data_IF_325305607724
#
_entry.id   IF_325305607724
#
_cell.length_a   1.000
_cell.length_b   1.000
_cell.length_c   1.000
_cell.angle_alpha   90.00
_cell.angle_beta   90.00
_cell.angle_gamma   90.00
#
_symmetry.space_group_name_H-M   'P 1'
#
loop_
_entity.id
_entity.type
_entity.pdbx_description
1 polymer ?
#
# COMPACT_ATOMS: atom_id res chain seq x y z
N UNK A 1 13.64 -12.15 -3.68
CA UNK A 1 14.45 -12.55 -5.07
C UNK A 1 16.01 -12.51 -4.42
N UNK A 2 16.56 -11.66 -3.71
CA UNK A 2 17.79 -11.79 -3.60
C UNK A 2 18.18 -12.78 -2.87
N UNK A 3 17.99 -13.91 -1.89
CA UNK A 3 17.66 -15.03 -1.30
C UNK A 3 17.11 -15.88 -2.20
N UNK A 4 16.44 -16.27 -2.70
CA UNK A 4 16.34 -17.53 -3.29
C UNK A 4 15.89 -17.54 -4.87
N UNK A 5 16.05 -16.37 -5.22
CA UNK A 5 16.64 -16.14 -7.04
C UNK A 5 15.01 -14.95 -6.98
N UNK A 6 14.31 -14.87 -8.65
CA UNK A 6 13.95 -14.10 -8.67
C UNK A 6 12.34 -14.73 -9.19
N UNK A 7 12.59 -16.55 -9.86
CA UNK A 7 11.99 -17.15 -10.42
C UNK A 7 10.76 -17.80 -9.16
N UNK A 8 10.80 -18.45 -8.51
CA UNK A 8 10.00 -18.51 -7.13
C UNK A 8 9.05 -17.09 -6.54
N UNK A 9 9.79 -16.30 -6.51
CA UNK A 9 8.95 -15.32 -6.61
C UNK A 9 7.98 -14.53 -7.58
N UNK A 10 8.36 -14.58 -8.33
CA UNK A 10 7.58 -14.18 -10.21
C UNK A 10 6.56 -15.58 -9.76
N UNK A 11 6.44 -16.81 -9.87
CA UNK A 11 5.88 -17.56 -10.07
C UNK A 11 4.72 -17.52 -8.85
N UNK A 12 5.26 -17.04 -7.61
CA UNK A 12 4.12 -16.84 -6.31
C UNK A 12 3.60 -15.66 -6.76
N UNK A 13 3.66 -14.53 -7.19
CA UNK A 13 3.37 -13.39 -7.52
C UNK A 13 2.09 -13.57 -8.58
N UNK A 14 2.66 -13.87 -9.33
CA UNK A 14 1.27 -14.73 -10.49
C UNK A 14 0.25 -15.59 -9.88
N UNK A 15 0.56 -16.72 -9.27
CA UNK A 15 -0.61 -18.07 -8.96
C UNK A 15 -0.94 -17.50 -7.98
N UNK A 16 -0.24 -17.17 -7.06
CA UNK A 16 -0.78 -16.24 -5.72
C UNK A 16 -2.38 -15.35 -6.21
N UNK A 17 -1.81 -14.41 -6.99
CA UNK A 17 -2.42 -13.41 -7.28
C UNK A 17 -3.72 -13.50 -7.72
N UNK A 18 -3.83 -14.29 -8.93
CA UNK A 18 -4.53 -14.54 -9.78
C UNK A 18 -5.73 -15.35 -8.42
N UNK A 19 -5.12 -16.52 -8.23
CA UNK A 19 -5.92 -17.95 -8.21
C UNK A 19 -5.85 -17.74 -6.72
N UNK A 20 -5.58 -17.01 -5.64
CA UNK A 20 -5.69 -17.00 -4.27
C UNK A 20 -5.91 -15.66 -3.77
N UNK A 21 -5.09 -14.71 -3.86
CA UNK A 21 -5.45 -13.24 -3.44
C UNK A 21 -7.22 -12.61 -4.29
N UNK A 22 -6.80 -12.38 -5.50
CA UNK A 22 -8.21 -11.84 -6.51
C UNK A 22 -9.04 -12.73 -6.26
N UNK A 23 -9.40 -13.95 -5.74
CA UNK A 23 -10.58 -14.58 -5.18
C UNK A 23 -10.95 -14.46 -3.94
N UNK A 24 -10.04 -14.17 -2.82
CA UNK A 24 -10.57 -13.93 -1.44
C UNK A 24 -10.59 -12.50 -1.74
N UNK A 25 -10.15 -11.52 -2.25
CA UNK A 25 -10.58 -10.41 -2.11
C UNK A 25 -11.96 -9.94 -2.69
N UNK A 26 -12.21 -10.70 -3.88
CA UNK A 26 -13.60 -10.89 -4.70
C UNK A 26 -14.92 -11.51 -3.39
N UNK A 27 -14.00 -12.38 -2.81
CA UNK A 27 -15.26 -13.28 -1.94
C UNK A 27 -15.47 -12.63 -0.89
N UNK A 28 -14.63 -11.74 -0.62
CA UNK A 28 -15.19 -10.95 0.64
C UNK A 28 -16.19 -9.70 0.57
N UNK A 29 -15.46 -9.12 -0.50
CA UNK A 29 -16.47 -8.09 -1.46
C UNK A 29 -17.77 -8.99 -1.59
N UNK A 30 -18.18 -9.77 -2.52
CA UNK A 30 -19.32 -10.22 -2.62
C UNK A 30 -19.92 -10.87 -1.55
N UNK A 31 -19.36 -11.15 -0.39
CA UNK A 31 -20.12 -12.14 0.34
C UNK A 31 -20.61 -10.62 1.41
N UNK A 32 -19.95 -9.58 1.23
CA UNK A 32 -20.13 -8.40 2.61
C UNK A 32 -21.32 -7.78 1.50
N UNK A 33 -21.17 -7.35 0.40
CA UNK A 33 -22.09 -6.63 -0.36
C UNK A 33 -23.76 -7.72 -0.77
N UNK A 34 -23.72 -9.12 -1.14
CA UNK A 34 -24.50 -10.03 -0.94
C UNK A 34 -25.69 -10.33 0.96
N UNK A 35 -24.77 -9.16 1.73
CA UNK A 35 -25.31 -9.04 3.19
C UNK A 35 -25.48 -7.69 3.54
N UNK A 36 -26.36 -7.00 3.38
CA UNK A 36 -26.15 -5.59 3.13
C UNK A 36 -24.50 -4.95 3.64
N UNK A 37 -23.32 -5.00 3.20
CA UNK A 37 -22.57 -4.44 3.14
C UNK A 37 -22.04 -4.83 4.58
N UNK A 38 -22.22 -6.26 5.31
CA UNK A 38 -22.01 -6.41 6.91
C UNK A 38 -20.49 -6.78 6.33
N UNK A 39 -19.27 -6.05 7.62
CA UNK A 39 -18.31 -6.46 7.69
C UNK A 39 -18.08 -7.95 8.46
N UNK A 40 -16.63 -8.47 7.69
CA UNK A 40 -16.57 -9.43 8.26
C UNK A 40 -16.67 -10.46 9.38
N UNK A 41 -16.06 -9.89 10.49
CA UNK A 41 -16.98 -9.85 11.64
C UNK A 41 -17.94 -9.97 11.77
N UNK A 42 -19.11 -9.38 11.32
CA UNK A 42 -20.60 -9.26 11.18
C UNK A 42 -20.72 -10.51 10.69
N UNK A 43 -20.41 -11.23 9.64
CA UNK A 43 -20.77 -12.21 9.02
C UNK A 43 -20.11 -13.90 9.24
N UNK A 44 -18.94 -13.65 10.37
CA UNK A 44 -18.49 -14.56 11.37
C UNK A 44 -19.33 -15.10 12.11
N UNK A 45 -20.30 -13.96 12.65
CA UNK A 45 -21.45 -14.21 13.42
C UNK A 45 -22.29 -14.70 12.73
N UNK A 46 -22.68 -14.81 11.72
CA UNK A 46 -24.14 -14.66 11.06
C UNK A 46 -23.86 -16.78 10.89
N UNK A 47 -22.68 -16.98 10.91
CA UNK A 47 -22.22 -18.20 9.63
C UNK A 47 -21.75 -19.03 10.86
N UNK A 48 -20.56 -18.81 11.72
CA UNK A 48 -19.86 -19.53 12.74
C UNK A 48 -20.82 -18.96 14.16
N UNK A 49 -21.08 -18.10 14.36
CA UNK A 49 -21.23 -17.81 15.66
C UNK A 49 -20.59 -16.30 16.55
N UNK A 50 -21.66 -16.03 17.82
CA UNK A 50 -21.14 -15.27 18.56
C UNK A 50 -19.07 -15.19 18.67
N UNK A 51 -19.11 -16.60 19.39
CA UNK A 51 -17.60 -16.93 19.87
C UNK A 51 -16.45 -16.48 18.78
N UNK A 52 -17.24 -17.00 17.35
CA UNK A 52 -15.86 -16.90 15.80
C UNK A 52 -15.65 -15.12 15.48
N UNK A 53 -17.11 -14.83 16.32
CA UNK A 53 -16.53 -13.42 16.05
C UNK A 53 -16.06 -12.53 16.73
N UNK A 54 -16.29 -12.50 18.48
CA UNK A 54 -14.92 -11.96 19.27
C UNK A 54 -13.80 -12.59 18.96
N UNK A 55 -13.46 -14.10 18.74
CA UNK A 55 -12.25 -14.31 18.65
C UNK A 55 -11.30 -13.55 17.10
N UNK A 56 -12.00 -13.53 15.91
CA UNK A 56 -11.94 -12.98 14.85
C UNK A 56 -11.89 -11.21 15.26
N UNK A 57 -12.41 -10.75 16.10
CA UNK A 57 -12.11 -9.41 16.67
C UNK A 57 -10.66 -9.20 16.80
N UNK A 58 -10.61 -9.90 18.56
CA UNK A 58 -9.19 -9.96 19.17
C UNK A 58 -7.96 -10.07 18.15
N UNK A 59 -8.40 -10.91 16.91
CA UNK A 59 -7.65 -11.56 16.13
C UNK A 59 -6.89 -9.70 14.93
N UNK A 60 -7.95 -9.48 14.98
CA UNK A 60 -7.95 -7.95 13.81
C UNK A 60 -7.15 -7.00 14.50
N UNK A 61 -7.44 -7.27 16.06
CA UNK A 61 -7.09 -5.73 16.77
C UNK A 61 -5.94 -6.01 16.75
N UNK A 62 -5.38 -7.36 17.21
CA UNK A 62 -3.63 -7.52 18.07
C UNK A 62 -2.96 -7.50 16.59
N UNK A 63 -3.62 -7.98 15.41
CA UNK A 63 -2.69 -7.74 13.77
C UNK A 63 -2.34 -6.22 13.72
N UNK A 64 -3.79 -5.51 13.86
CA UNK A 64 -3.65 -4.10 13.19
C UNK A 64 -2.98 -3.35 14.01
N UNK A 65 -2.32 -3.65 15.45
CA UNK A 65 -1.46 -3.31 16.31
C UNK A 65 -0.46 -3.29 15.54
N UNK A 66 0.00 -4.73 15.13
CA UNK A 66 1.61 -5.02 15.08
C UNK A 66 1.56 -4.26 13.59
N UNK A 67 0.52 -4.28 12.46
CA UNK A 67 0.89 -3.65 11.50
C UNK A 67 1.35 -1.96 11.57
N UNK A 68 0.57 -1.41 12.11
CA UNK A 68 0.56 -0.07 12.96
C UNK A 68 2.40 0.47 12.92
N UNK A 69 2.51 -0.91 13.86
CA UNK A 69 3.95 -0.73 14.43
C UNK A 69 4.96 -0.93 13.36
N UNK A 70 4.92 -1.79 12.27
CA UNK A 70 5.66 -2.17 11.28
C UNK A 70 5.82 -0.98 10.27
N UNK A 71 4.52 -0.37 9.92
CA UNK A 71 4.36 0.04 8.64
C UNK A 71 5.24 1.58 9.17
N UNK A 72 4.54 1.78 10.66
CA UNK A 72 5.49 3.58 11.39
C UNK A 72 6.91 3.25 11.42
N UNK A 73 7.52 2.18 11.64
CA UNK A 73 8.58 2.17 11.78
C UNK A 73 9.84 2.01 10.57
N UNK A 74 8.86 1.49 9.34
CA UNK A 74 9.18 1.33 8.08
C UNK A 74 9.49 2.44 7.39
N UNK A 75 8.34 3.68 7.62
CA UNK A 75 7.90 4.89 7.18
C UNK A 75 9.01 5.80 7.86
N UNK A 76 9.39 5.73 9.49
CA UNK A 76 10.02 6.81 9.69
C UNK A 76 11.67 6.52 9.17
N UNK A 77 12.13 5.04 8.75
CA UNK A 77 13.02 4.40 8.56
C UNK A 77 13.69 5.17 7.05
N UNK A 78 12.37 4.88 6.58
CA UNK A 78 13.04 5.67 5.03
C UNK A 78 12.78 6.98 4.74
N UNK A 79 12.52 8.14 5.81
CA UNK A 79 12.52 9.19 5.79
C UNK A 79 13.89 9.83 6.73
N UNK A 80 14.85 8.63 7.80
CA UNK A 80 15.89 9.50 8.19
C UNK A 80 16.87 10.06 7.21
N UNK A 81 17.51 10.62 7.80
CA UNK A 81 18.51 11.42 7.70
C UNK A 81 20.03 11.29 8.23
N UNK A 82 19.70 10.16 9.19
CA UNK A 82 20.81 9.79 10.05
C UNK A 82 21.00 7.83 10.34
N UNK A 83 22.29 7.44 9.96
CA UNK A 83 22.33 6.14 10.38
C UNK A 83 22.17 5.97 12.05
N UNK A 84 21.12 4.56 12.20
CA UNK A 84 20.95 4.09 13.05
C UNK A 84 21.59 3.85 14.19
N UNK A 85 22.85 3.59 13.60
CA UNK A 85 23.92 2.62 14.76
C UNK A 85 25.13 3.72 15.05
N UNK A 86 25.87 4.32 13.77
CA UNK A 86 26.79 5.41 13.42
C UNK A 86 26.42 6.54 13.67
N UNK A 87 25.06 7.06 13.72
CA UNK A 87 24.55 8.43 14.06
C UNK A 87 24.74 9.05 12.82
N UNK A 88 25.72 9.01 12.19
CA UNK A 88 26.00 9.73 10.87
C UNK A 88 25.64 10.04 9.92
N UNK A 89 25.26 11.16 9.31
CA UNK A 89 24.84 11.77 8.56
C UNK A 89 24.73 10.78 6.86
N UNK A 90 23.73 10.21 6.36
CA UNK A 90 23.29 9.43 5.06
C UNK A 90 23.94 10.27 3.97
N UNK A 91 24.37 9.71 2.90
CA UNK A 91 24.72 10.15 1.96
C UNK A 91 23.29 10.31 1.22
N UNK A 92 21.97 9.50 0.94
CA UNK A 92 20.93 10.21 0.93
C UNK A 92 20.00 10.94 1.72
N UNK A 93 20.63 11.45 2.75
CA UNK A 93 19.82 12.30 3.82
C UNK A 93 19.01 13.37 3.29
N UNK A 94 19.34 13.72 2.20
CA UNK A 94 18.91 15.00 1.23
C UNK A 94 17.51 14.54 0.68
N UNK A 95 17.63 13.60 0.10
CA UNK A 95 16.79 12.68 -0.84
C UNK A 95 15.85 11.76 0.39
N UNK A 96 16.21 11.41 1.52
CA UNK A 96 15.52 10.98 2.61
C UNK A 96 14.30 12.07 3.02
N UNK A 97 14.59 13.19 3.43
CA UNK A 97 14.46 14.55 3.41
C UNK A 97 13.44 15.14 2.71
N UNK A 98 14.07 14.91 1.24
CA UNK A 98 12.77 15.47 0.75
C UNK A 98 11.14 14.29 0.02
N UNK A 99 11.44 13.49 0.42
CA UNK A 99 10.19 12.28 0.96
C UNK A 99 9.86 12.41 1.26
N UNK A 100 10.11 12.36 3.22
CA UNK A 100 9.12 13.44 4.08
C UNK A 100 8.83 14.43 3.59
N UNK A 101 9.25 15.20 3.51
CA UNK A 101 8.64 16.39 2.83
C UNK A 101 7.71 16.80 2.42
N UNK A 102 7.70 16.17 0.70
CA UNK A 102 6.38 15.54 -0.18
C UNK A 102 5.64 14.99 1.09
N UNK A 103 5.53 14.18 1.69
CA UNK A 103 4.99 13.37 2.07
C UNK A 103 3.58 14.00 2.50
N UNK A 104 4.64 14.96 3.88
CA UNK A 104 3.90 15.90 4.28
C UNK A 104 2.63 16.66 3.87
N UNK A 105 3.81 17.28 2.51
CA UNK A 105 2.73 18.45 1.85
C UNK A 105 1.54 17.53 0.90
N UNK A 106 1.90 16.46 0.57
CA UNK A 106 0.84 15.51 0.21
C UNK A 106 -0.70 15.50 0.99
N UNK A 107 -0.36 15.17 1.90
CA UNK A 107 -1.60 15.02 3.35
C UNK A 107 -2.13 16.40 3.27
N UNK A 108 -1.09 17.78 3.25
CA UNK A 108 -1.58 18.85 3.29
C UNK A 108 -2.29 19.18 2.77
N UNK A 109 -2.38 19.19 1.13
CA UNK A 109 -2.17 19.27 0.13
C UNK A 109 -4.46 17.96 -0.28
N UNK A 110 -4.08 16.84 0.11
CA UNK A 110 -5.10 16.19 0.19
C UNK A 110 -6.22 16.81 1.14
N UNK A 111 -5.87 17.10 2.65
CA UNK A 111 -7.12 17.95 3.31
C UNK A 111 -7.84 19.23 2.66
N UNK A 112 -6.82 20.13 1.65
CA UNK A 112 -7.02 20.95 1.12
C UNK A 112 -8.37 20.81 0.03
N UNK A 113 -7.90 19.86 -0.68
CA UNK A 113 -8.50 19.19 -2.23
C UNK A 113 -9.87 18.51 -1.74
N UNK A 114 -10.45 17.84 -0.73
CA UNK A 114 -11.37 17.64 -0.12
C UNK A 114 -11.87 18.20 0.42
N UNK A 115 -11.64 19.63 0.82
CA UNK A 115 -12.15 20.67 1.00
C UNK A 115 -13.44 21.87 -0.31
N UNK A 116 -11.85 21.81 -1.04
CA UNK A 116 -12.41 22.34 -2.15
C UNK A 116 -13.37 21.60 -3.23
N UNK A 117 -13.45 20.36 -3.24
CA UNK A 117 -14.30 19.46 -3.71
C UNK A 117 -15.76 19.43 -3.01
N UNK A 118 -15.54 19.59 -1.41
CA UNK A 118 -17.05 19.59 -1.16
C UNK A 118 -17.92 20.95 -1.26
N UNK A 119 -16.96 22.28 -1.26
CA UNK A 119 -17.46 23.68 -1.29
C UNK A 119 -17.85 23.72 -3.19
N UNK A 120 -16.90 22.97 -4.09
CA UNK A 120 -17.29 23.40 -5.35
C UNK A 120 -17.80 22.47 -6.64
N UNK A 121 -18.25 21.08 -6.30
CA UNK A 121 -18.98 19.78 -6.46
C UNK A 121 -17.81 19.92 -7.69
N UNK A 122 -16.33 19.91 -7.84
CA UNK A 122 -15.59 19.41 -8.95
C UNK A 122 -16.09 17.78 -9.38
N UNK A 123 -16.49 17.97 -10.57
CA UNK A 123 -16.03 16.22 -11.10
C UNK A 123 -15.35 16.34 -12.36
N UNK A 124 -14.86 14.91 -12.51
CA UNK A 124 -13.99 15.12 -14.66
C UNK A 124 -12.83 15.51 -14.37
N UNK A 125 -13.07 15.91 -15.35
CA UNK A 125 -11.54 16.80 -15.53
C UNK A 125 -10.77 17.57 -15.17
N UNK A 126 -11.43 18.72 -14.30
CA UNK A 126 -11.51 19.99 -13.34
C UNK A 126 -10.64 19.43 -12.27
N UNK A 127 -10.96 18.12 -11.74
CA UNK A 127 -11.10 17.17 -10.71
C UNK A 127 -9.77 16.78 -10.81
N UNK A 128 -9.63 16.11 -11.89
CA UNK A 128 -7.85 15.50 -12.44
C UNK A 128 -7.08 16.64 -12.02
N UNK A 129 -7.05 17.70 -12.77
CA UNK A 129 -6.57 19.00 -12.89
C UNK A 129 -5.80 19.03 -12.07
N UNK A 130 -6.62 19.35 -10.88
CA UNK A 130 -6.31 19.86 -9.87
C UNK A 130 -5.60 18.86 -8.74
N UNK A 131 -6.06 17.58 -8.86
CA UNK A 131 -5.11 16.65 -8.34
C UNK A 131 -4.15 16.70 -8.40
N UNK A 132 -3.77 16.61 -10.19
CA UNK A 132 -1.91 16.59 -10.37
C UNK A 132 -1.10 17.82 -10.10
N UNK A 133 -2.05 19.32 -10.10
CA UNK A 133 -1.22 20.43 -9.78
C UNK A 133 -1.00 20.31 -8.24
N UNK A 134 -1.89 19.71 -7.40
CA UNK A 134 -1.57 19.75 -5.74
C UNK A 134 -0.16 18.26 -6.01
N UNK A 135 -0.41 17.91 -6.81
CA UNK A 135 1.22 16.38 -6.77
C UNK A 135 2.27 17.22 -7.47
N UNK A 136 2.42 18.05 -8.43
CA UNK A 136 3.21 18.54 -8.78
C UNK A 136 3.92 19.64 -7.71
N UNK A 137 2.72 20.83 -6.99
CA UNK A 137 3.49 21.60 -6.44
C UNK A 137 3.96 20.83 -4.52
N UNK A 138 3.70 19.73 -4.52
CA UNK A 138 4.15 18.73 -3.61
C UNK A 138 5.38 18.29 -3.71
N UNK A 139 5.62 17.93 -4.92
CA UNK A 139 7.03 17.36 -5.00
C UNK A 139 8.05 18.62 -5.49
N UNK A 140 7.44 19.93 -6.06
CA UNK A 140 8.31 21.27 -6.18
C UNK A 140 8.56 21.62 -4.98
N UNK A 141 7.84 21.70 -3.94
CA UNK A 141 8.24 21.94 -2.58
C UNK A 141 9.06 20.86 -1.63
N UNK A 142 8.86 19.80 -1.60
CA UNK A 142 9.50 18.80 -1.23
C UNK A 142 10.94 18.44 -1.26
N UNK A 143 11.27 18.83 -2.92
CA UNK A 143 12.32 18.80 -3.30
C UNK A 143 13.74 20.05 -3.46
N UNK A 144 12.75 21.18 -2.57
CA UNK A 144 13.32 22.03 -2.07
C UNK A 144 13.71 22.47 -0.93
N UNK A 145 12.83 21.84 -0.15
CA UNK A 145 12.96 21.96 1.45
C UNK A 145 12.71 20.88 2.11
N UNK A 146 14.26 20.19 1.80
CA UNK A 146 13.73 18.47 2.88
C UNK A 146 14.15 18.86 3.87
N UNK A 147 13.34 17.85 4.87
CA UNK A 147 13.40 17.97 6.48
C UNK A 147 14.25 17.04 6.89
N UNK A 148 15.40 17.48 7.67
CA UNK A 148 16.52 16.35 8.09
C UNK A 148 16.21 16.44 9.59
N UNK A 149 15.72 14.83 9.78
CA UNK A 149 15.15 14.46 11.36
C UNK A 149 16.19 12.94 11.11
N UNK A 150 16.15 12.48 12.45
CA UNK A 150 16.60 11.45 12.64
C UNK A 150 15.09 10.47 12.84
N UNK A 151 15.45 9.00 12.71
CA UNK A 151 14.47 7.79 12.83
C UNK A 151 13.12 8.37 13.82
N UNK A 152 13.76 8.79 14.98
CA UNK A 152 12.67 9.28 16.13
C UNK A 152 11.99 10.15 16.45
N UNK A 153 12.99 11.43 15.33
CA UNK A 153 11.57 12.59 15.06
C UNK A 153 10.89 12.51 13.78
N UNK A 154 11.27 11.39 12.76
CA UNK A 154 10.05 10.79 11.82
C UNK A 154 9.05 10.51 12.50
N UNK A 155 9.25 9.07 13.57
CA UNK A 155 8.35 8.64 14.39
C UNK A 155 7.68 9.27 14.99
N UNK A 156 7.48 10.58 16.27
CA UNK A 156 6.69 11.15 16.18
C UNK A 156 6.16 11.66 15.41
N UNK A 157 6.37 11.99 14.41
CA UNK A 157 5.39 12.88 13.16
C UNK A 157 4.52 11.88 12.65
N UNK A 158 4.84 10.62 12.17
CA UNK A 158 3.91 9.48 12.00
C UNK A 158 3.26 9.06 12.66
N UNK A 159 3.53 9.21 14.39
CA UNK A 159 2.39 8.64 15.16
C UNK A 159 1.37 9.89 15.19
N UNK A 160 1.68 10.96 15.09
CA UNK A 160 0.52 12.37 15.62
C UNK A 160 -0.16 12.48 14.12
N UNK A 161 0.49 11.87 13.24
CA UNK A 161 -0.62 11.70 11.81
C UNK A 161 -1.43 10.43 12.15
N UNK A 162 -1.06 9.43 12.43
CA UNK A 162 -1.83 8.20 12.28
C UNK A 162 -3.46 8.98 13.52
N UNK A 163 -2.65 9.46 15.13
CA UNK A 163 -3.87 10.05 15.80
C UNK A 163 -4.74 11.27 15.22
N UNK A 164 -4.14 12.11 14.53
CA UNK A 164 -4.84 13.20 13.72
C UNK A 164 -5.69 12.05 12.50
N UNK A 165 -5.27 11.50 11.87
CA UNK A 165 -5.84 10.70 10.66
C UNK A 165 -6.84 9.83 11.17
N UNK A 166 -7.17 9.10 12.58
CA UNK A 166 -7.74 8.30 13.12
C UNK A 166 -9.07 8.89 13.09
N UNK A 167 -9.05 10.80 13.46
CA UNK A 167 -10.39 11.41 14.10
C UNK A 167 -10.86 12.00 12.87
N UNK A 168 -10.45 12.05 11.93
CA UNK A 168 -10.77 12.93 10.50
C UNK A 168 -11.96 12.65 10.04
N UNK A 169 -12.17 12.93 9.68
CA UNK A 169 -13.74 12.04 8.66
C UNK A 169 -13.51 11.66 7.60
N UNK A 170 -13.56 10.31 7.37
CA UNK A 170 -13.30 9.92 6.01
C UNK A 170 -13.27 10.56 4.07
N UNK A 171 -14.22 12.02 4.11
CA UNK A 171 -14.66 11.80 3.03
C UNK A 171 -13.22 13.55 3.40
N UNK A 172 -13.01 14.05 4.38
CA UNK A 172 -11.50 15.02 4.34
C UNK A 172 -10.56 15.25 3.97
N UNK A 173 -9.85 13.39 4.49
CA UNK A 173 -8.48 13.19 4.35
C UNK A 173 -8.35 12.42 3.73
N UNK A 174 -9.12 10.72 3.58
CA UNK A 174 -8.75 9.56 3.08
C UNK A 174 -9.45 9.61 1.70
N UNK A 175 -10.36 10.04 1.33
CA UNK A 175 -11.05 9.84 0.00
C UNK A 175 -10.00 11.14 -1.00
N UNK A 176 -9.85 11.85 -1.10
CA UNK A 176 -8.91 13.30 -1.15
C UNK A 176 -7.74 12.41 -1.61
N UNK A 177 -7.35 11.95 -0.69
CA UNK A 177 -5.53 11.12 -0.58
C UNK A 177 -6.07 10.10 -1.18
N UNK A 178 -6.74 9.23 -1.69
CA UNK A 178 -6.57 8.19 -2.15
C UNK A 178 -6.87 8.47 -3.64
N UNK A 179 -7.39 9.15 -3.88
CA UNK A 179 -7.57 9.43 -5.35
C UNK A 179 -6.37 10.73 -6.36
N UNK A 180 -5.64 11.51 -5.35
CA UNK A 180 -4.31 11.39 -5.77
C UNK A 180 -3.33 10.85 -5.63
N UNK A 181 -3.07 9.85 -4.71
CA UNK A 181 -2.68 8.33 -4.45
C UNK A 181 -2.69 7.66 -5.92
N UNK A 182 -4.01 7.48 -6.54
CA UNK A 182 -4.38 6.79 -7.56
C UNK A 182 -3.75 7.05 -8.93
N UNK A 183 -4.00 8.36 -8.75
CA UNK A 183 -3.28 9.15 -10.22
C UNK A 183 -1.65 9.14 -10.12
N UNK A 184 -0.94 8.96 -8.77
CA UNK A 184 0.44 9.28 -8.61
C UNK A 184 1.40 7.67 -9.23
N UNK A 185 0.31 6.96 -8.64
CA UNK A 185 0.09 4.96 -8.84
C UNK A 185 0.00 4.89 -10.20
N UNK A 186 -0.89 5.13 -10.74
CA UNK A 186 -0.82 5.28 -12.76
C UNK A 186 0.58 5.67 -13.30
N UNK A 187 0.75 6.99 -12.86
CA UNK A 187 1.66 7.28 -13.33
C UNK A 187 2.81 6.42 -13.29
N UNK A 188 3.51 6.28 -11.88
CA UNK A 188 4.11 5.26 -11.74
C UNK A 188 4.50 3.68 -11.97
N UNK A 189 3.10 2.71 -12.44
CA UNK A 189 3.26 1.67 -13.14
C UNK A 189 3.45 1.76 -14.57
N UNK A 190 3.25 3.14 -15.29
CA UNK A 190 3.00 3.74 -16.39
C UNK A 190 4.84 3.79 -17.06
N UNK A 191 5.38 4.78 -15.94
CA UNK A 191 6.65 4.86 -15.74
C UNK A 191 7.70 3.81 -15.71
N UNK A 192 7.44 2.90 -15.05
CA UNK A 192 8.20 1.97 -14.65
C UNK A 192 8.24 1.02 -15.62
N UNK A 193 6.77 0.92 -16.47
CA UNK A 193 6.43 0.03 -17.28
C UNK A 193 7.81 0.55 -18.62
N UNK A 194 7.14 1.88 -19.39
CA UNK A 194 7.46 2.53 -20.19
C UNK A 194 9.33 2.31 -19.47
N UNK A 195 10.07 2.44 -18.67
CA UNK A 195 11.36 2.50 -18.51
C UNK A 195 12.41 1.16 -18.25
N UNK A 196 10.80 -0.01 -18.44
CA UNK A 196 11.73 -1.19 -18.61
C UNK A 196 11.81 -1.60 -20.12
N UNK A 197 10.88 -1.23 -20.78
CA UNK A 197 10.20 -1.24 -22.39
C UNK A 197 11.80 -0.78 -22.86
N UNK A 198 11.98 0.72 -22.47
CA UNK A 198 12.71 1.65 -23.34
C UNK A 198 14.47 1.12 -22.78
N UNK A 199 14.39 1.26 -21.71
CA UNK A 199 16.07 0.61 -20.83
C UNK A 199 16.66 -0.69 -21.12
N UNK A 200 15.81 -1.63 -21.58
CA UNK A 200 16.10 -3.05 -21.31
C UNK A 200 16.82 -3.31 -20.53
N UNK A 201 16.68 -3.17 -19.71
CA UNK A 201 17.36 -3.57 -18.26
C UNK A 201 17.98 -4.93 -18.37
N UNK A 202 19.08 -5.17 -17.63
CA UNK A 202 19.15 -7.08 -17.59
C UNK A 202 19.05 -7.37 -16.42
N UNK A 203 18.55 -8.26 -16.23
CA UNK A 203 18.51 -8.79 -14.88
C UNK A 203 19.25 -9.73 -13.75
N UNK A 204 20.08 -9.07 -13.29
CA UNK A 204 21.15 -9.31 -12.32
C UNK A 204 21.26 -10.17 -10.80
N UNK A 205 19.46 -10.44 -10.62
CA UNK A 205 19.31 -11.65 -9.58
C UNK A 205 19.34 -13.00 -10.14
N UNK A 206 19.70 -13.88 -9.22
CA UNK A 206 19.78 -15.02 -9.62
C UNK A 206 18.79 -16.05 -10.30
N UNK A 207 18.29 -16.59 -11.09
CA UNK A 207 17.08 -17.09 -11.47
C UNK A 207 16.17 -18.45 -9.93
N UNK A 208 17.14 -18.54 -9.60
CA UNK A 208 16.68 -19.51 -8.40
C UNK A 208 18.51 -20.35 -7.92
N UNK A 209 18.28 -20.03 -6.05
CA UNK A 209 19.26 -20.43 -5.76
C UNK A 209 19.72 -21.38 -4.43
N UNK A 210 18.62 -21.91 -4.25
CA UNK A 210 17.79 -23.07 -3.75
C UNK A 210 16.68 -23.39 -2.99
N UNK A 211 16.24 -24.66 -2.09
CA UNK A 211 15.54 -23.97 -1.45
C UNK A 211 15.72 -23.89 0.40
N UNK A 212 17.06 -23.79 0.28
CA UNK A 212 17.58 -23.37 1.54
C UNK A 212 18.71 -22.40 1.66
N UNK A 213 18.28 -21.66 2.58
CA UNK A 213 19.30 -20.63 3.00
C UNK A 213 19.88 -20.75 4.14
N UNK A 214 20.99 -20.59 4.32
CA UNK A 214 22.07 -20.57 6.14
C UNK A 214 21.48 -19.40 6.87
N UNK A 215 21.04 -18.41 6.43
CA UNK A 215 20.33 -17.39 7.54
C UNK A 215 19.00 -17.35 7.49
N UNK A 216 18.34 -17.65 6.63
CA UNK A 216 16.87 -17.44 6.98
C UNK A 216 15.63 -18.70 6.70
N UNK A 217 16.81 -19.76 6.57
CA UNK A 217 15.82 -21.56 6.44
C UNK A 217 15.35 -21.54 5.44
N UNK A 218 14.59 -22.30 5.44
CA UNK A 218 13.76 -23.09 4.16
C UNK A 218 13.26 -21.97 3.33
N UNK A 219 13.12 -21.72 1.92
CA UNK A 219 12.17 -21.02 1.02
C UNK A 219 10.40 -21.27 1.65
N UNK A 220 10.00 -22.35 1.98
CA UNK A 220 8.81 -22.89 2.78
C UNK A 220 9.01 -22.42 4.09
N UNK A 221 7.97 -21.87 4.58
CA UNK A 221 7.43 -20.82 4.27
C UNK A 221 7.66 -19.14 4.72
N UNK A 222 9.26 -19.03 4.11
CA UNK A 222 9.53 -17.72 4.23
C UNK A 222 9.18 -16.97 3.10
N UNK A 223 9.64 -17.53 2.20
CA UNK A 223 9.02 -16.58 0.67
C UNK A 223 7.69 -16.25 0.71
N UNK A 224 6.90 -17.14 1.21
CA UNK A 224 5.47 -17.03 0.67
C UNK A 224 5.03 -15.56 1.88
N UNK A 225 5.51 -16.21 2.78
CA UNK A 225 5.01 -15.11 3.81
C UNK A 225 5.36 -13.43 3.69
N UNK A 226 7.01 -13.62 3.38
CA UNK A 226 7.83 -12.25 3.07
C UNK A 226 6.87 -11.78 2.02
N UNK A 227 6.46 -12.41 0.86
CA UNK A 227 6.07 -11.78 -0.91
C UNK A 227 4.58 -11.64 -0.32
N UNK A 228 4.28 -11.88 0.89
CA UNK A 228 2.11 -12.19 0.57
C UNK A 228 1.65 -10.99 0.02
N UNK A 229 2.00 -10.09 0.47
CA UNK A 229 0.98 -8.82 -0.19
C UNK A 229 0.82 -8.72 -1.53
N UNK A 230 1.80 -9.05 -2.48
CA UNK A 230 2.02 -8.88 -4.22
C UNK A 230 1.28 -9.92 -4.27
N UNK A 231 1.02 -11.27 -3.65
CA UNK A 231 0.51 -12.94 -3.90
C UNK A 231 -1.07 -12.63 -3.28
N UNK A 232 -0.83 -12.91 -1.77
CA UNK A 232 -2.38 -13.18 -1.28
C UNK A 232 -2.49 -11.88 -0.15
N UNK A 233 -2.82 -10.95 0.20
CA UNK A 233 -2.88 -10.06 0.97
C UNK A 233 -4.24 -9.83 2.38
N UNK A 234 -3.94 -10.85 3.37
CA UNK A 234 -5.77 -10.81 4.42
C UNK A 234 -5.38 -9.67 4.29
N UNK A 235 -5.36 -8.33 4.79
CA UNK A 235 -5.55 -7.56 4.59
C UNK A 235 -6.93 -6.85 4.14
N UNK A 236 -6.89 -7.12 2.72
CA UNK A 236 -7.57 -6.33 1.41
C UNK A 236 -8.49 -7.26 2.15
N UNK A 237 -9.05 -8.32 2.12
CA UNK A 237 -10.53 -9.07 2.32
C UNK A 237 -10.94 -8.36 4.16
N UNK A 238 -10.68 -7.93 4.58
CA UNK A 238 -10.72 -6.66 5.80
C UNK A 238 -11.33 -5.81 5.20
N UNK A 239 -10.80 -4.96 4.40
CA UNK A 239 -10.89 -4.03 3.27
C UNK A 239 -12.18 -3.96 2.96
N UNK A 240 -11.70 -4.60 1.83
CA UNK A 240 -13.15 -5.35 0.55
C UNK A 240 -14.41 -5.18 1.61
N UNK A 241 -14.73 -6.32 2.88
CA UNK A 241 -15.56 -6.31 3.55
C UNK A 241 -15.97 -5.47 4.37
N UNK A 242 -14.71 -4.46 4.98
CA UNK A 242 -15.39 -3.01 6.07
C UNK A 242 -15.79 -1.90 5.28
N UNK A 243 -14.79 -1.69 4.38
CA UNK A 243 -14.94 -0.40 3.43
C UNK A 243 -15.30 -0.22 1.78
N UNK A 244 -14.69 -1.44 1.21
CA UNK A 244 -15.00 -1.23 -0.37
C UNK A 244 -16.81 -1.30 -0.70
N UNK A 245 -17.02 -2.45 0.04
CA UNK A 245 -18.58 -2.93 -0.05
C UNK A 245 -19.59 -1.79 0.41
N UNK A 246 -19.21 -1.08 0.96
CA UNK A 246 -20.12 0.30 1.41
C UNK A 246 -20.20 1.58 0.53
N UNK A 247 -19.02 1.76 -0.41
CA UNK A 247 -18.69 2.44 -1.53
C UNK A 247 -18.69 1.98 -2.65
N UNK A 248 -18.83 1.04 -3.12
CA UNK A 248 -19.48 0.61 -4.59
C UNK A 248 -20.49 0.51 -5.17
N UNK A 249 -20.75 1.64 -6.29
CA UNK A 249 -21.91 2.43 -6.42
C UNK A 249 -23.01 1.44 -7.21
N UNK A 250 -22.30 0.53 -7.70
CA UNK A 250 -23.07 -0.78 -8.56
C UNK A 250 -22.44 -2.40 -8.65
N UNK A 251 -23.21 -3.20 -7.95
CA UNK A 251 -22.84 -4.98 -7.92
C UNK A 251 -22.16 -5.41 -8.81
N UNK A 252 -22.46 -4.49 -10.17
CA UNK A 252 -21.95 -5.28 -11.66
C UNK A 252 -20.10 -4.76 -11.60
N UNK A 253 -19.93 -3.98 -10.70
CA UNK A 253 -18.33 -3.37 -10.51
C UNK A 253 -17.79 -4.58 -9.75
N UNK A 254 -18.65 -5.20 -8.92
CA UNK A 254 -17.40 -6.10 -7.49
C UNK A 254 -16.10 -6.82 -8.25
N UNK A 255 -16.29 -7.45 -9.03
CA UNK A 255 -15.94 -8.04 -9.99
C UNK A 255 -14.61 -7.52 -10.28
N UNK A 256 -14.43 -5.76 -10.56
CA UNK A 256 -13.77 -5.21 -11.36
C UNK A 256 -12.95 -4.36 -9.85
N UNK A 257 -13.25 -4.05 -9.24
CA UNK A 257 -13.27 -3.46 -8.01
C UNK A 257 -12.78 -5.04 -7.21
N UNK A 258 -12.91 -5.88 -6.81
CA UNK A 258 -12.25 -6.77 -5.46
C UNK A 258 -11.30 -8.06 -6.78
N UNK A 259 -11.75 -8.75 -7.73
CA UNK A 259 -10.29 -9.29 -8.18
C UNK A 259 -9.39 -8.31 -8.94
N UNK A 260 -9.92 -7.53 -9.88
CA UNK A 260 -9.15 -6.73 -11.01
C UNK A 260 -8.03 -5.79 -9.92
N UNK A 261 -8.61 -5.02 -8.56
CA UNK A 261 -7.57 -4.35 -7.64
C UNK A 261 -6.62 -5.02 -7.52
N UNK A 262 -6.17 -6.68 -7.07
CA UNK A 262 -5.78 -7.38 -6.91
C UNK A 262 -4.44 -8.05 -8.08
N UNK A 263 -5.39 -7.85 -9.35
CA UNK A 263 -4.44 -8.31 -10.82
C UNK A 263 -3.30 -6.67 -10.61
N UNK A 264 -4.10 -5.99 -10.06
CA UNK A 264 -3.02 -4.86 -10.40
C UNK A 264 -1.98 -4.52 -9.56
N UNK A 265 -2.57 -5.00 -8.29
CA UNK A 265 -0.85 -5.05 -7.51
C UNK A 265 -0.12 -6.30 -7.63
N UNK A 266 -0.59 -7.31 -8.28
CA UNK A 266 0.30 -8.13 -8.84
C UNK A 266 1.36 -7.57 -9.73
N UNK A 267 0.45 -7.49 -10.65
CA UNK A 267 1.26 -6.50 -11.98
C UNK A 267 1.97 -5.48 -11.58
N UNK A 268 2.02 -4.94 -10.31
CA UNK A 268 2.67 -3.30 -9.92
C UNK A 268 3.87 -4.79 -8.87
N UNK A 269 3.83 -5.25 -8.21
CA UNK A 269 4.73 -6.31 -7.82
C UNK A 269 5.55 -6.96 -8.50
N UNK A 270 4.77 -7.62 -9.84
CA UNK A 270 6.03 -7.91 -10.89
C UNK A 270 6.73 -7.03 -11.42
N UNK A 271 6.37 -5.52 -11.47
CA UNK A 271 7.38 -4.61 -11.93
C UNK A 271 8.34 -4.17 -10.90
N UNK A 272 7.66 -4.04 -9.54
CA UNK A 272 8.58 -4.03 -8.77
C UNK A 272 9.61 -5.09 -8.89
N UNK A 273 9.73 -6.38 -9.01
CA UNK A 273 10.63 -7.48 -9.02
C UNK A 273 11.68 -7.29 -10.46
N UNK A 274 11.06 -6.56 -11.18
CA UNK A 274 11.79 -6.53 -12.54
C UNK A 274 13.07 -5.22 -12.03
N UNK A 275 12.44 -3.94 -12.07
CA UNK A 275 13.24 -2.83 -11.25
C UNK A 275 14.41 -3.55 -10.40
N UNK A 276 13.58 -4.06 -9.04
CA UNK A 276 14.60 -4.35 -8.09
C UNK A 276 15.60 -5.57 -8.33
N UNK A 277 15.50 -6.14 -9.51
CA UNK A 277 16.56 -7.38 -10.28
C UNK A 277 17.59 -6.26 -10.96
N UNK A 278 16.63 -5.37 -12.17
CA UNK A 278 18.20 -4.86 -12.75
C UNK A 278 18.94 -4.00 -12.39
N UNK A 279 18.50 -3.78 -10.88
CA UNK A 279 19.50 -2.35 -10.10
C UNK A 279 20.89 -3.31 -9.58
#
# INVERSE_FOLDING_TARGET
AAVFGWLPVLLWILIGGVFFGAVTDFGALYASVKNQGKSMGMLIEKYIGKLGRKLFLLFCWLFSLLIIAVFADMVSGTFTAFDAVSGAKLATASTNGSAGMVSIMFMLFAVVFGLIQKKFNFSGWKEFVLGVVFIVVSFAIGMKVPIILGKDGWSYIVFAYIFIAAIMPIWLMKQPRDYMTTIMFVCMIAGAALGLIIGHPTMNLPVFTGFKNEQLGTMFPILFVTVACGAVSGFHSLVSSGTSSKTIANEKDMLKVGYGAMILESVLAVLALCVAGAA
#
